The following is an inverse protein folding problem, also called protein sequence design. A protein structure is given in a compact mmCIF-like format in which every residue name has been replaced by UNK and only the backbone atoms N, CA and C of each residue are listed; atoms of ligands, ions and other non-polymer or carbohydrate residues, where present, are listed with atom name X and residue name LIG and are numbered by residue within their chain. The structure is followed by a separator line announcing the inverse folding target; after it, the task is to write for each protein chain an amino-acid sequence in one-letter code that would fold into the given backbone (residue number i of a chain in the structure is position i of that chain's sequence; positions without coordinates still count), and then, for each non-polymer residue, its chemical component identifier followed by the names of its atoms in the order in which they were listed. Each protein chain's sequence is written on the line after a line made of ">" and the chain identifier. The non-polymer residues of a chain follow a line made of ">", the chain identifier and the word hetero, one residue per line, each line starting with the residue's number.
data_IF_381783906926
#
_entry.id   IF_381783906926
#
_cell.length_a   1.000
_cell.length_b   1.000
_cell.length_c   1.000
_cell.angle_alpha   90.00
_cell.angle_beta   90.00
_cell.angle_gamma   90.00
#
_symmetry.space_group_name_H-M   'P 1'
#
loop_
_entity.id
_entity.type
_entity.pdbx_description
1 polymer ?
#
# COMPACT_ATOMS: atom_id res chain seq x y z
N UNK A 1 9.02 -6.55 5.45
CA UNK A 1 8.23 -5.65 5.04
C UNK A 1 7.39 -5.21 6.01
N UNK A 2 7.92 -4.25 7.05
CA UNK A 2 7.70 -4.46 8.13
C UNK A 2 6.45 -2.82 8.68
N UNK A 3 5.72 -2.98 9.14
CA UNK A 3 5.01 -1.94 10.01
C UNK A 3 6.17 -0.92 11.08
N UNK A 4 6.58 0.17 10.63
CA UNK A 4 7.09 1.21 11.74
C UNK A 4 6.22 1.81 12.27
N UNK A 5 6.55 2.37 13.41
CA UNK A 5 6.38 3.30 14.62
C UNK A 5 7.45 4.15 14.77
N UNK A 6 6.84 5.39 14.86
CA UNK A 6 8.07 6.46 15.29
C UNK A 6 7.02 7.64 16.45
N UNK A 7 7.35 6.96 17.76
CA UNK A 7 6.84 7.53 18.63
C UNK A 7 7.71 9.41 19.02
N UNK A 8 8.24 9.67 18.94
CA UNK A 8 8.45 11.37 18.47
C UNK A 8 8.01 11.97 17.77
N UNK A 9 7.10 10.97 16.67
CA UNK A 9 6.61 12.05 15.20
C UNK A 9 5.12 11.85 15.81
N UNK A 10 4.82 11.14 16.32
CA UNK A 10 3.38 10.46 16.85
C UNK A 10 3.09 10.12 15.30
N UNK A 11 3.44 8.86 14.74
CA UNK A 11 3.33 8.52 13.32
C UNK A 11 3.27 6.95 12.82
N UNK A 12 2.89 6.32 12.01
CA UNK A 12 3.00 4.91 12.14
C UNK A 12 3.30 4.55 10.50
N UNK A 13 3.54 3.74 9.94
CA UNK A 13 3.40 3.37 8.33
C UNK A 13 2.85 1.89 8.59
N UNK A 14 1.71 2.18 7.83
CA UNK A 14 0.83 1.28 7.16
C UNK A 14 0.77 0.39 5.72
N UNK A 15 2.05 -0.52 5.56
CA UNK A 15 2.45 -0.78 4.92
C UNK A 15 1.34 -1.59 3.80
N UNK A 16 1.06 -0.51 2.62
CA UNK A 16 -0.38 -1.61 1.61
C UNK A 16 1.10 -2.53 0.60
N UNK A 17 1.09 -3.71 0.56
CA UNK A 17 1.72 -4.15 -0.48
C UNK A 17 1.83 -3.59 -1.80
N UNK A 18 3.07 -3.74 -2.40
CA UNK A 18 3.63 -3.28 -3.99
C UNK A 18 3.29 -1.68 -3.96
N UNK A 19 3.47 -0.96 -3.13
CA UNK A 19 3.40 0.34 -3.30
C UNK A 19 4.62 1.35 -2.71
N UNK A 20 5.49 1.01 -2.88
CA UNK A 20 7.32 1.58 -2.62
C UNK A 20 7.50 0.88 -1.72
N UNK A 21 6.39 0.54 -0.42
CA UNK A 21 6.83 0.03 0.54
C UNK A 21 8.29 -0.63 0.95
N UNK A 22 9.11 -1.31 0.05
CA UNK A 22 10.39 -1.25 0.59
C UNK A 22 11.55 -0.55 0.52
N UNK A 23 11.68 0.83 -0.73
CA UNK A 23 12.45 2.01 -0.50
C UNK A 23 12.06 2.48 1.00
N UNK A 24 10.87 2.57 1.50
CA UNK A 24 9.83 3.48 2.01
C UNK A 24 10.83 3.00 3.81
N UNK A 25 10.58 1.21 3.99
CA UNK A 25 11.28 0.31 5.20
C UNK A 25 12.92 1.21 5.14
N UNK A 26 13.34 0.96 4.23
CA UNK A 26 14.90 1.67 4.10
C UNK A 26 15.20 2.44 4.88
N UNK A 27 14.45 3.36 3.86
CA UNK A 27 14.87 5.29 3.90
C UNK A 27 14.50 5.64 5.88
N UNK A 28 13.65 4.91 6.54
CA UNK A 28 12.58 5.03 7.68
C UNK A 28 12.97 4.18 8.42
N UNK A 29 13.66 2.59 8.72
CA UNK A 29 13.65 1.83 9.71
C UNK A 29 15.04 2.37 10.70
N UNK A 30 15.90 3.08 10.37
CA UNK A 30 16.29 3.68 11.12
C UNK A 30 16.52 4.61 11.96
N UNK A 31 14.73 5.06 12.07
CA UNK A 31 14.39 6.19 12.96
C UNK A 31 13.24 5.57 13.72
N UNK A 32 12.45 4.04 13.63
CA UNK A 32 11.81 3.47 14.06
C UNK A 32 11.61 2.93 15.18
N UNK A 33 11.28 3.22 16.44
CA UNK A 33 11.28 2.93 17.04
C UNK A 33 10.71 1.56 17.72
N UNK A 34 9.19 0.92 16.71
CA UNK A 34 8.87 -0.30 16.88
C UNK A 34 8.90 -0.72 15.55
N UNK A 35 9.58 -1.82 15.39
CA UNK A 35 9.00 -2.70 14.19
C UNK A 35 8.29 -3.84 14.01
N UNK A 36 7.18 -3.97 13.46
CA UNK A 36 6.23 -5.40 13.02
C UNK A 36 7.16 -5.97 12.05
N UNK A 37 7.70 -7.31 12.59
CA UNK A 37 8.10 -7.84 11.98
C UNK A 37 6.84 -9.73 11.27
N UNK A 38 7.23 -10.33 10.30
CA UNK A 38 7.01 -11.33 9.79
C UNK A 38 5.95 -11.43 9.56
N UNK A 39 4.54 -12.34 10.50
CA UNK A 39 3.00 -12.56 9.61
C UNK A 39 2.13 -11.50 10.11
N UNK A 40 2.70 -10.37 10.87
CA UNK A 40 2.23 -8.91 11.48
C UNK A 40 2.57 -8.06 10.69
N UNK A 41 3.48 -8.28 9.18
CA UNK A 41 3.70 -7.27 8.65
C UNK A 41 3.10 -6.47 7.78
N UNK A 42 1.79 -6.76 7.13
CA UNK A 42 0.78 -6.36 6.66
C UNK A 42 -0.57 -6.40 7.41
N UNK A 43 -0.38 -5.37 7.92
CA UNK A 43 -2.42 -4.72 8.86
C UNK A 43 -3.02 -3.92 8.05
N UNK A 44 -4.48 -4.27 7.99
CA UNK A 44 -5.19 -3.47 7.10
C UNK A 44 -5.53 -2.16 8.06
N UNK A 45 -5.44 -1.17 7.88
CA UNK A 45 -6.11 0.08 8.58
C UNK A 45 -6.87 -0.29 9.83
N UNK A 46 -7.80 -0.94 9.67
CA UNK A 46 -9.06 -1.65 10.67
C UNK A 46 -8.38 -2.45 11.51
N UNK A 47 -7.32 -3.44 11.33
CA UNK A 47 -6.17 -3.90 12.46
C UNK A 47 -5.41 -2.86 12.99
N UNK A 48 -4.96 -1.98 12.26
CA UNK A 48 -3.89 -0.77 12.88
C UNK A 48 -4.65 -0.13 14.47
N UNK A 49 -5.78 0.31 13.65
CA UNK A 49 -7.19 1.69 14.77
C UNK A 49 -7.41 0.44 15.84
N UNK A 50 -7.67 -0.69 15.89
CA UNK A 50 -8.59 -1.61 16.79
C UNK A 50 -7.60 -2.39 17.24
N UNK A 51 -6.02 -1.99 17.03
CA UNK A 51 -4.74 -3.09 18.30
C UNK A 51 -4.09 -2.46 18.07
N UNK A 52 -3.71 -1.55 16.96
CA UNK A 52 -2.34 -1.03 17.67
C UNK A 52 -2.40 0.45 17.98
N UNK A 53 -2.86 0.59 17.33
CA UNK A 53 -3.29 2.53 17.89
C UNK A 53 -3.47 2.67 19.51
N UNK A 54 -4.52 1.69 20.16
CA UNK A 54 -4.93 1.67 21.53
C UNK A 54 -3.72 1.32 22.32
N UNK A 55 -3.12 0.22 22.01
CA UNK A 55 -1.94 -0.26 22.50
C UNK A 55 -0.52 1.04 22.97
N UNK A 56 -0.28 1.61 21.36
CA UNK A 56 0.56 2.95 21.56
C UNK A 56 0.19 3.77 22.50
N UNK A 57 -0.74 4.30 22.32
CA UNK A 57 -1.57 5.24 23.52
C UNK A 57 -1.57 4.70 24.73
N UNK A 58 -2.22 3.95 25.16
CA UNK A 58 -2.13 3.32 26.48
C UNK A 58 -0.78 2.82 26.90
N UNK A 59 0.52 2.57 26.25
CA UNK A 59 1.83 1.98 26.79
C UNK A 59 2.66 3.63 26.68
N UNK A 60 2.53 4.38 25.67
CA UNK A 60 3.55 5.12 25.47
C UNK A 60 2.62 6.40 25.67
N UNK A 61 1.66 6.99 26.07
CA UNK A 61 0.94 8.00 26.04
C UNK A 61 1.05 9.24 24.15
N UNK A 62 1.05 8.44 23.44
CA UNK A 62 1.03 8.68 21.72
C UNK A 62 0.00 8.12 20.97
N UNK A 63 -0.89 9.42 20.99
CA UNK A 63 -1.79 9.19 19.56
C UNK A 63 -0.77 9.79 18.41
N UNK A 64 -0.77 8.45 17.98
CA UNK A 64 -0.59 7.57 16.46
C UNK A 64 -1.61 8.55 15.43
N UNK A 65 -0.48 9.39 14.70
CA UNK A 65 -1.49 9.45 13.18
C UNK A 65 -0.59 7.95 12.12
N UNK A 66 -1.48 7.89 10.88
CA UNK A 66 -0.58 6.56 9.80
C UNK A 66 -0.97 7.26 9.03
N UNK A 67 -0.17 6.67 7.91
CA UNK A 67 0.09 7.32 6.58
C UNK A 67 0.56 6.07 6.04
N UNK A 68 0.09 5.87 4.24
CA UNK A 68 0.22 4.73 3.69
C UNK A 68 0.29 5.57 1.98
N UNK A 69 0.87 4.52 1.37
CA UNK A 69 1.30 4.79 -0.10
C UNK A 69 -0.09 4.10 -0.89
N UNK A 70 -0.70 4.54 -1.58
CA UNK A 70 -1.25 3.91 -2.53
C UNK A 70 -1.07 4.46 -4.22
N UNK A 71 -0.89 2.99 -5.28
CA UNK A 71 -0.68 3.09 -6.59
C UNK A 71 -1.19 3.27 -7.39
N UNK A 72 -1.42 3.98 -8.72
CA UNK A 72 -2.15 3.43 -9.77
C UNK A 72 -2.81 1.66 -9.66
N UNK A 73 -4.04 1.60 -9.71
CA UNK A 73 -4.23 -0.14 -9.70
C UNK A 73 -4.12 -0.92 -10.42
N UNK A 74 -3.83 -0.60 -11.75
CA UNK A 74 -3.04 -1.71 -12.81
C UNK A 74 -2.00 -1.59 -12.56
N UNK A 75 -1.05 -0.87 -12.69
CA UNK A 75 0.33 -0.53 -12.25
C UNK A 75 0.78 -1.32 -10.93
N UNK A 76 -0.36 -1.04 -9.52
CA UNK A 76 0.02 -2.12 -8.69
C UNK A 76 -0.01 -3.79 -9.14
N UNK A 77 -1.13 -3.93 -9.80
CA UNK A 77 -1.69 -5.28 -10.35
C UNK A 77 -0.36 -5.74 -11.24
N UNK A 78 0.23 -4.73 -12.13
CA UNK A 78 1.51 -5.49 -12.93
C UNK A 78 2.76 -5.43 -11.78
N UNK A 79 2.80 -4.79 -10.52
CA UNK A 79 3.80 -4.92 -10.09
C UNK A 79 3.75 -6.32 -9.32
N UNK A 80 2.67 -6.80 -9.17
CA UNK A 80 2.20 -8.24 -8.40
C UNK A 80 2.50 -9.28 -9.11
N UNK A 81 2.42 -9.09 -10.43
CA UNK A 81 2.37 -10.14 -11.31
C UNK A 81 3.99 -10.39 -11.87
N UNK A 82 4.38 -8.97 -11.99
CA UNK A 82 5.96 -9.34 -11.84
C UNK A 82 6.79 -9.67 -10.77
N UNK A 83 6.36 -9.58 -9.71
CA UNK A 83 6.59 -10.33 -8.03
C UNK A 83 6.30 -11.91 -8.35
N UNK A 84 5.44 -12.65 -8.96
CA UNK A 84 4.82 -14.03 -8.70
C UNK A 84 5.14 -14.49 -10.10
N UNK A 85 6.30 -13.92 -11.32
CA UNK A 85 6.64 -14.59 -12.25
C UNK A 85 8.72 -15.03 -11.70
N UNK A 86 8.68 -14.55 -10.57
CA UNK A 86 9.75 -14.61 -10.17
C UNK A 86 10.06 -16.00 -9.58
N UNK A 87 11.16 -16.84 -10.07
CA UNK A 87 11.51 -18.07 -10.19
C UNK A 87 11.80 -18.61 -8.69
N UNK A 88 12.50 -17.57 -7.58
CA UNK A 88 12.24 -18.09 -6.25
C UNK A 88 11.11 -18.47 -5.58
N UNK A 89 9.86 -17.97 -6.07
CA UNK A 89 8.91 -18.42 -5.66
C UNK A 89 8.17 -19.78 -7.20
N UNK A 90 8.62 -20.24 -8.19
CA UNK A 90 8.44 -21.65 -9.11
C UNK A 90 7.44 -22.63 -8.59
N UNK A 91 8.13 -23.25 -7.00
CA UNK A 91 7.29 -24.40 -6.76
C UNK A 91 6.26 -24.03 -5.84
N UNK A 92 5.37 -22.77 -5.58
CA UNK A 92 4.84 -22.45 -5.20
C UNK A 92 3.27 -21.97 -5.67
N UNK A 93 2.51 -22.28 -4.98
CA UNK A 93 0.86 -21.93 -5.58
C UNK A 93 0.63 -20.64 -6.65
N UNK A 94 1.20 -19.77 -5.81
CA UNK A 94 1.28 -17.92 -6.22
C UNK A 94 2.15 -17.74 -7.60
N UNK A 95 2.98 -19.21 -7.73
CA UNK A 95 3.87 -18.55 -9.45
C UNK A 95 2.84 -18.30 -10.59
N UNK A 96 3.26 -17.56 -11.40
CA UNK A 96 2.06 -16.88 -12.27
C UNK A 96 3.33 -16.66 -13.55
N UNK A 97 4.43 -16.97 -13.88
CA UNK A 97 5.26 -17.05 -14.35
C UNK A 97 4.94 -17.84 -16.08
N UNK A 98 3.72 -18.80 -15.67
CA UNK A 98 3.19 -19.40 -16.95
C UNK A 98 2.08 -18.84 -17.41
N UNK A 99 1.67 -17.49 -17.08
CA UNK A 99 0.46 -16.90 -17.44
C UNK A 99 1.08 -15.34 -17.80
N UNK A 100 0.32 -15.16 -19.09
CA UNK A 100 0.94 -13.62 -19.67
C UNK A 100 -0.18 -12.94 -18.82
N UNK A 101 0.40 -11.47 -18.78
CA UNK A 101 -0.56 -10.09 -17.86
C UNK A 101 -1.96 -10.40 -18.24
N UNK A 102 -2.78 -10.76 -19.54
CA UNK A 102 -3.67 -10.29 -19.71
C UNK A 102 -4.23 -11.63 -19.14
N UNK A 103 -3.67 -13.00 -19.29
CA UNK A 103 -4.39 -14.06 -18.62
C UNK A 103 -4.37 -13.64 -16.90
N UNK A 104 -3.53 -13.33 -16.21
CA UNK A 104 -3.39 -12.97 -15.23
C UNK A 104 -4.20 -12.04 -14.81
N UNK A 105 -4.93 -11.06 -15.54
CA UNK A 105 -5.42 -9.94 -15.00
C UNK A 105 -7.21 -10.50 -15.29
N UNK A 106 -7.55 -11.64 -16.54
CA UNK A 106 -8.63 -12.25 -16.25
C UNK A 106 -8.90 -12.95 -15.22
N UNK A 107 -7.80 -13.83 -14.84
CA UNK A 107 -7.56 -14.92 -13.81
C UNK A 107 -8.07 -14.44 -12.67
N UNK A 108 -7.60 -13.33 -12.27
CA UNK A 108 -7.99 -12.19 -11.14
C UNK A 108 -9.48 -11.77 -11.02
N UNK A 109 -9.92 -11.72 -12.28
CA UNK A 109 -11.72 -11.10 -12.55
C UNK A 109 -12.58 -11.79 -12.54
N UNK A 110 -12.23 -13.44 -12.22
CA UNK A 110 -12.96 -14.55 -12.06
C UNK A 110 -13.30 -15.00 -11.07
N UNK A 111 -14.74 -15.68 -11.20
CA UNK A 111 -15.75 -15.65 -9.66
C UNK A 111 -14.80 -16.70 -8.82
N UNK A 112 -13.70 -17.57 -9.18
CA UNK A 112 -12.79 -18.28 -8.06
C UNK A 112 -10.95 -18.40 -8.67
N UNK A 113 -10.72 -17.03 -8.26
CA UNK A 113 -9.45 -16.77 -8.99
C UNK A 113 -8.44 -17.52 -8.37
N UNK A 114 -7.26 -18.32 -9.15
CA UNK A 114 -6.27 -19.21 -8.75
C UNK A 114 -5.24 -18.60 -7.56
N UNK A 115 -5.01 -19.02 -7.43
CA UNK A 115 -3.29 -18.64 -5.96
C UNK A 115 -2.72 -17.86 -6.46
N UNK A 116 -2.58 -17.59 -7.86
CA UNK A 116 -1.57 -17.19 -8.27
C UNK A 116 -1.71 -15.47 -8.83
N UNK A 117 -3.19 -15.22 -8.86
CA UNK A 117 -4.17 -14.36 -8.85
C UNK A 117 -4.78 -13.62 -7.98
N UNK A 118 -4.59 -14.09 -6.99
CA UNK A 118 -5.50 -13.76 -5.85
C UNK A 118 -4.41 -12.71 -5.11
N UNK A 119 -4.34 -11.66 -5.32
CA UNK A 119 -3.67 -10.26 -4.84
C UNK A 119 -4.60 -9.65 -3.86
N UNK A 120 -4.76 -8.76 -2.78
CA UNK A 120 -5.44 -8.34 -2.07
C UNK A 120 -6.01 -7.18 -3.39
N UNK A 121 -6.80 -6.08 -2.49
CA UNK A 121 -7.29 -4.46 -2.53
C UNK A 121 -6.72 -3.36 -2.09
N UNK A 122 -6.19 -2.67 -2.82
CA UNK A 122 -5.39 -1.36 -1.45
C UNK A 122 -6.91 -0.88 -1.05
N UNK A 123 -7.77 -0.71 -1.38
CA UNK A 123 -9.46 -0.16 -0.80
C UNK A 123 -9.28 -0.78 0.34
N UNK A 124 -9.56 -2.19 -0.05
CA UNK A 124 -9.81 -3.12 1.19
C UNK A 124 -8.70 -3.06 1.95
N UNK A 125 -7.46 -2.48 2.46
CA UNK A 125 -6.75 -2.22 3.58
C UNK A 125 -6.73 -0.90 3.99
N UNK A 126 -7.03 -0.34 2.70
CA UNK A 126 -7.43 1.36 3.63
C UNK A 126 -8.47 1.58 4.44
N UNK A 127 -9.56 1.16 4.35
CA UNK A 127 -11.14 1.50 4.32
C UNK A 127 -11.53 0.47 5.63
N UNK A 128 -12.50 0.67 6.26
CA UNK A 128 -13.57 0.15 7.44
C UNK A 128 -14.43 -0.46 7.07
N UNK A 129 -15.59 -0.75 8.29
CA UNK A 129 -17.32 -1.03 7.29
C UNK A 129 -17.80 0.07 6.65
N UNK A 130 -18.02 0.04 6.29
CA UNK A 130 -19.11 1.00 4.90
C UNK A 130 -17.92 1.51 3.88
N UNK A 131 -17.14 1.45 3.76
CA UNK A 131 -16.38 1.47 2.83
C UNK A 131 -15.25 2.72 3.05
N UNK A 132 -15.63 3.31 4.17
CA UNK A 132 -15.22 4.58 4.88
C UNK A 132 -13.25 4.59 5.42
N UNK A 133 -12.02 5.28 4.28
CA UNK A 133 -11.22 5.05 4.46
C UNK A 133 -10.69 5.51 6.10
N UNK A 134 -9.44 4.86 6.61
CA UNK A 134 -9.22 5.26 8.00
C UNK A 134 -7.86 5.21 7.88
N UNK A 135 -7.11 5.38 7.38
CA UNK A 135 -5.65 5.89 6.92
C UNK A 135 -5.84 7.97 7.56
N UNK A 136 -4.74 7.82 8.33
CA UNK A 136 -4.79 9.72 8.33
C UNK A 136 -4.11 10.34 7.06
N UNK A 137 -3.35 9.85 6.63
CA UNK A 137 -2.65 10.81 5.42
C UNK A 137 -2.34 9.50 4.26
N UNK A 138 -2.89 9.84 3.46
CA UNK A 138 -2.75 8.68 2.12
C UNK A 138 -2.02 9.90 0.99
N UNK A 139 -0.60 8.91 0.13
CA UNK A 139 0.04 9.52 -0.65
C UNK A 139 -0.05 8.54 -1.95
N UNK A 140 -0.01 9.30 -3.01
CA UNK A 140 0.38 8.53 -4.68
C UNK A 140 1.60 8.42 -4.48
N UNK A 141 1.78 7.17 -5.46
CA UNK A 141 2.81 6.58 -5.57
C UNK A 141 4.03 6.92 -6.24
N UNK A 142 3.25 7.97 -7.12
CA UNK A 142 3.50 8.53 -8.34
C UNK A 142 3.99 10.10 -8.24
N UNK A 143 3.56 10.65 -6.36
CA UNK A 143 3.98 11.58 -6.25
C UNK A 143 4.82 11.20 -4.90
N UNK A 144 5.89 10.83 -4.79
CA UNK A 144 7.07 10.68 -4.07
C UNK A 144 7.23 12.24 -3.51
N UNK A 145 7.29 13.21 -4.10
CA UNK A 145 7.65 14.61 -3.62
C UNK A 145 6.74 15.18 -2.52
N UNK A 146 5.31 14.97 -2.35
CA UNK A 146 4.94 14.70 -1.25
C UNK A 146 4.85 13.96 -0.39
N UNK A 147 4.85 12.98 -0.41
CA UNK A 147 5.58 11.83 0.62
C UNK A 147 7.00 12.63 1.32
N UNK A 148 7.77 12.87 0.85
CA UNK A 148 9.29 13.31 0.74
C UNK A 148 9.42 14.72 1.41
N UNK A 149 8.38 15.58 1.38
CA UNK A 149 7.80 16.97 2.06
C UNK A 149 7.12 16.74 3.49
N UNK A 150 6.20 16.01 3.07
CA UNK A 150 5.72 15.51 4.64
C UNK A 150 7.01 14.69 5.22
N UNK A 151 7.35 13.91 5.43
CA UNK A 151 8.40 13.27 6.44
C UNK A 151 9.22 14.27 6.63
N UNK A 152 9.91 15.12 5.70
CA UNK A 152 11.26 16.05 6.06
C UNK A 152 10.50 16.72 7.37
N UNK A 153 9.00 17.18 6.74
CA UNK A 153 8.48 17.99 7.82
C UNK A 153 8.19 17.33 9.46
N UNK A 154 7.81 16.35 8.92
CA UNK A 154 7.32 15.82 10.49
C UNK A 154 8.55 14.48 11.31
N UNK A 155 9.87 14.62 10.45
CA UNK A 155 11.19 14.26 11.08
C UNK A 155 12.01 15.23 11.21
N UNK A 156 11.85 16.77 10.57
CA UNK A 156 12.90 17.90 10.95
C UNK A 156 13.95 17.27 10.20
N UNK A 157 14.08 16.33 9.93
CA UNK A 157 15.82 16.35 8.82
C UNK A 157 15.00 15.58 7.25
N UNK A 158 15.78 15.98 6.39
CA UNK A 158 15.25 15.38 5.08
C UNK A 158 15.55 13.67 5.09
N UNK A 159 14.57 13.24 4.26
CA UNK A 159 14.02 11.46 4.00
C UNK A 159 14.13 11.50 2.48
N UNK A 160 15.53 10.88 2.18
CA UNK A 160 15.28 10.51 0.45
C UNK A 160 15.06 9.27 0.30
N UNK A 161 14.65 8.56 -0.73
CA UNK A 161 14.34 7.31 -1.10
C UNK A 161 14.71 6.85 -2.21
N UNK A 162 16.16 6.22 -2.50
CA UNK A 162 16.42 5.32 -3.00
C UNK A 162 15.52 4.47 -4.21
N UNK A 163 15.79 4.70 -5.46
CA UNK A 163 14.61 3.86 -6.33
C UNK A 163 15.10 2.18 -6.03
N UNK A 164 14.20 1.69 -5.80
CA UNK A 164 14.25 0.38 -5.56
C UNK A 164 13.85 -0.84 -6.73
N UNK A 165 13.68 -0.71 -7.84
CA UNK A 165 12.84 -1.64 -8.53
C UNK A 165 13.35 -2.91 -9.40
N UNK A 166 13.58 -3.86 -8.25
CA UNK A 166 14.24 -5.29 -8.79
C UNK A 166 13.26 -6.02 -9.31
N UNK A 167 11.69 -6.21 -9.91
CA UNK A 167 11.18 -6.65 -10.75
C UNK A 167 11.45 -7.09 -12.32
N UNK A 168 11.46 -8.61 -12.60
CA UNK A 168 11.59 -8.72 -13.97
C UNK A 168 10.88 -8.11 -14.76
N UNK A 169 11.81 -7.54 -16.16
CA UNK A 169 11.47 -7.07 -17.04
C UNK A 169 10.34 -8.15 -17.82
N UNK A 170 8.81 -8.26 -17.98
CA UNK A 170 8.09 -8.98 -18.39
C UNK A 170 7.43 -8.28 -19.23
N UNK A 171 6.66 -8.88 -20.01
CA UNK A 171 5.82 -8.08 -21.12
C UNK A 171 4.49 -8.06 -19.92
N UNK A 172 3.95 -6.85 -20.41
CA UNK A 172 2.38 -6.38 -19.47
C UNK A 172 1.76 -6.08 -19.83
N UNK A 173 1.49 -6.23 -21.69
CA UNK A 173 0.22 -5.48 -21.92
C UNK A 173 -0.76 -5.95 -21.61
N UNK A 174 -1.74 -5.33 -22.21
CA UNK A 174 -3.49 -5.44 -21.40
C UNK A 174 -4.34 -4.80 -22.29
N UNK A 175 -5.48 -5.71 -22.97
CA UNK A 175 -6.40 -5.09 -23.96
C UNK A 175 -7.15 -3.70 -23.44
N UNK A 176 -7.62 -3.17 -24.56
CA UNK A 176 -8.37 -2.20 -24.21
C UNK A 176 -10.03 -2.56 -23.19
N UNK A 177 -10.41 -3.98 -23.85
CA UNK A 177 -11.44 -4.91 -22.86
C UNK A 177 -11.13 -5.15 -21.17
N UNK A 178 -10.33 -5.80 -21.50
CA UNK A 178 -9.86 -6.30 -20.08
C UNK A 178 -9.23 -4.73 -19.13
N UNK A 179 -9.00 -3.96 -19.43
CA UNK A 179 -8.85 -3.09 -18.77
C UNK A 179 -10.19 -2.23 -18.08
N UNK A 180 -11.10 -1.96 -19.42
CA UNK A 180 -12.69 -1.69 -19.31
C UNK A 180 -13.34 -2.74 -17.96
N UNK A 181 -12.86 -3.81 -18.16
CA UNK A 181 -13.55 -4.82 -17.14
C UNK A 181 -12.66 -4.70 -16.19
N UNK A 182 -11.31 -4.69 -15.92
CA UNK A 182 -10.84 -4.13 -14.82
C UNK A 182 -11.39 -2.74 -14.44
N UNK A 183 -11.35 -2.07 -14.65
CA UNK A 183 -12.19 -0.72 -13.94
C UNK A 183 -12.80 -0.56 -13.11
N UNK A 184 -13.77 -1.71 -14.41
CA UNK A 184 -15.49 -1.69 -13.79
C UNK A 184 -15.15 -2.84 -12.64
N UNK A 185 -14.73 -3.15 -11.87
CA UNK A 185 -14.55 -4.62 -11.41
C UNK A 185 -13.94 -3.88 -9.97
N UNK A 186 -12.99 -3.55 -10.07
CA UNK A 186 -12.26 -2.24 -8.78
C UNK A 186 -12.69 -0.24 -8.83
N UNK A 187 -13.74 -0.59 -9.30
CA UNK A 187 -14.11 0.95 -9.93
C UNK A 187 -13.91 1.92 -8.61
N UNK A 188 -14.38 1.26 -7.74
CA UNK A 188 -13.88 2.45 -6.27
C UNK A 188 -12.58 2.59 -5.66
N UNK A 189 -11.74 1.87 -6.42
CA UNK A 189 -10.38 2.24 -5.90
C UNK A 189 -9.64 2.59 -7.04
N UNK A 190 -9.89 2.50 -8.43
CA UNK A 190 -9.27 3.66 -9.02
C UNK A 190 -10.06 4.66 -8.99
N UNK A 191 -11.56 5.36 -8.65
CA UNK A 191 -11.85 6.58 -8.04
C UNK A 191 -10.96 7.18 -6.79
N UNK A 192 -10.66 6.19 -6.17
CA UNK A 192 -10.00 6.95 -4.90
C UNK A 192 -8.56 7.24 -5.76
N UNK A 193 -7.96 6.01 -6.59
CA UNK A 193 -6.57 6.89 -6.90
C UNK A 193 -6.84 8.19 -7.45
N UNK A 194 -7.88 8.39 -8.72
CA UNK A 194 -8.15 9.60 -9.05
C UNK A 194 -8.27 10.90 -8.37
N UNK A 195 -9.25 10.67 -7.50
CA UNK A 195 -9.09 11.81 -6.47
C UNK A 195 -7.98 12.14 -5.62
N UNK A 196 -6.87 10.78 -5.44
CA UNK A 196 -5.30 11.25 -5.03
C UNK A 196 -4.75 12.16 -5.61
N UNK A 197 -5.07 11.99 -7.16
CA UNK A 197 -4.15 12.32 -8.07
C UNK A 197 -4.77 13.88 -8.38
N UNK A 198 -6.27 14.43 -8.30
CA UNK A 198 -6.75 15.61 -8.07
C UNK A 198 -6.28 16.43 -6.88
N UNK A 199 -5.83 15.53 -5.99
CA UNK A 199 -5.46 16.30 -4.62
C UNK A 199 -3.68 16.35 -5.23
N UNK A 200 -3.62 16.43 -5.97
CA UNK A 200 -1.83 16.75 -6.01
C UNK A 200 -1.15 15.35 -5.50
N UNK A 201 -1.84 14.55 -5.10
CA UNK A 201 -1.38 13.07 -4.71
C UNK A 201 -1.06 13.12 -3.11
N UNK A 202 -1.61 13.53 -2.66
CA UNK A 202 -2.02 13.75 -1.22
C UNK A 202 -3.41 13.84 -0.51
N UNK A 203 -4.03 12.60 0.10
CA UNK A 203 -5.44 13.18 1.11
C UNK A 203 -5.08 13.05 2.34
N UNK A 204 -5.83 13.54 3.38
CA UNK A 204 -5.93 13.55 4.65
C UNK A 204 -7.35 13.02 4.86
N UNK A 205 -7.91 11.77 4.59
CA UNK A 205 -9.67 11.20 4.71
C UNK A 205 -9.96 11.55 6.04
N UNK A 206 -8.98 11.11 6.78
CA UNK A 206 -9.64 10.83 8.40
C UNK A 206 -9.30 12.37 8.93
N UNK A 207 -10.10 13.06 9.10
CA UNK A 207 -10.38 14.22 10.33
C UNK A 207 -10.01 14.03 11.66
N UNK A 208 -9.36 14.66 12.12
CA UNK A 208 -9.01 14.33 13.88
C UNK A 208 -10.07 14.75 13.70
N UNK A 209 -10.84 13.97 15.31
CA UNK A 209 -11.90 14.27 16.13
C UNK A 209 -11.23 15.89 16.81
N UNK A 210 -11.63 16.97 16.96
CA UNK A 210 -10.70 18.05 17.47
C UNK A 210 -11.18 17.10 18.86
N UNK A 211 -10.41 17.74 19.86
CA UNK A 211 -9.96 16.98 21.55
C UNK A 211 -10.94 17.96 22.10
N UNK A 212 -12.09 17.44 22.50
CA UNK A 212 -13.25 17.92 23.48
C UNK A 212 -12.65 18.26 24.72
#
# INVERSE_FOLDING_TARGET
>A
MNMLIFTPQALAFVAIPKTGTTAIEQALRPHADIVFRGARKHISTKRFHRKVRPFISETFDVALESFAVLREPEDQIRSWYKYRTRDEIRDKPEYSGHLTFEEFVEALLSETPPPCTQIGSQLRMLSGRGGRLLIDHLFAYERWDQLETFLSDRFKQRITFEPRNVSPQVPTDLSEQTRARLRAARAAEFDLHARLMDSDGKLAPRQAKAAV
#
